data_IF_668411033864
#
_entry.id   IF_668411033864
#
_cell.length_a   1.000
_cell.length_b   1.000
_cell.length_c   1.000
_cell.angle_alpha   90.00
_cell.angle_beta   90.00
_cell.angle_gamma   90.00
#
_symmetry.space_group_name_H-M   'P 1'
#
loop_
_entity.id
_entity.type
_entity.pdbx_description
1 polymer ?
#
# COMPACT_ATOMS: atom_id res chain seq x y z
N UNK A 1 -5.05 11.31 -7.72
CA UNK A 1 -4.97 9.89 -6.94
C UNK A 1 -4.88 8.82 -7.90
N UNK A 2 -4.42 7.83 -7.70
CA UNK A 2 -4.15 6.44 -8.91
C UNK A 2 -4.61 5.28 -7.66
N UNK A 3 -4.62 3.63 -8.46
CA UNK A 3 -4.48 2.77 -8.52
C UNK A 3 -3.51 1.48 -7.82
N UNK A 4 -3.67 0.99 -7.32
CA UNK A 4 -2.23 0.08 -6.79
C UNK A 4 -3.08 -1.55 -6.38
N UNK A 5 -2.89 -2.36 -7.40
CA UNK A 5 -3.36 -3.48 -7.73
C UNK A 5 -2.35 -4.67 -6.60
N UNK A 6 -2.68 -5.72 -6.43
CA UNK A 6 -1.96 -6.56 -5.84
C UNK A 6 -2.03 -7.94 -5.16
N UNK A 7 -1.24 -8.59 -4.74
CA UNK A 7 -1.89 -9.73 -3.85
C UNK A 7 -1.50 -9.66 -2.60
N UNK A 8 -2.43 -9.70 -1.55
CA UNK A 8 -2.73 -9.44 -0.11
C UNK A 8 -1.83 -10.19 0.71
N UNK A 9 -0.45 -9.98 1.12
CA UNK A 9 0.29 -11.15 1.46
C UNK A 9 0.19 -10.99 3.58
N UNK A 10 -0.48 -9.81 4.06
CA UNK A 10 -0.94 -9.52 5.85
C UNK A 10 -1.45 -8.53 5.51
N UNK A 11 -2.75 -9.32 6.66
CA UNK A 11 -3.70 -8.13 6.94
C UNK A 11 -3.60 -8.45 8.63
N UNK A 12 -3.16 -6.59 9.56
CA UNK A 12 -3.34 -6.75 10.84
C UNK A 12 -4.46 -5.76 10.72
N UNK A 13 -4.61 -6.18 12.05
CA UNK A 13 -6.22 -5.23 12.65
C UNK A 13 -5.44 -4.85 14.12
N UNK A 14 -5.78 -3.82 14.03
CA UNK A 14 -5.30 -3.38 15.79
C UNK A 14 -6.60 -2.68 16.70
N UNK A 15 -7.54 -2.72 15.65
CA UNK A 15 -9.29 -2.26 16.01
C UNK A 15 -9.53 -1.01 15.71
N UNK A 16 -8.37 0.49 15.74
CA UNK A 16 -8.60 1.58 15.58
C UNK A 16 -7.73 1.65 13.93
N UNK A 17 -6.99 0.62 13.80
CA UNK A 17 -6.20 1.02 12.17
C UNK A 17 -6.38 -0.46 11.78
N UNK A 18 -6.24 -0.73 10.59
CA UNK A 18 -5.65 -1.66 9.65
C UNK A 18 -4.27 -1.74 8.91
N UNK A 19 -3.37 -2.36 8.83
CA UNK A 19 -2.35 -2.39 7.38
C UNK A 19 -2.29 -3.34 7.25
N UNK A 20 -2.14 -3.22 5.90
CA UNK A 20 -2.13 -4.09 4.90
C UNK A 20 -0.66 -4.19 3.64
N UNK A 21 -0.17 -5.09 3.76
CA UNK A 21 0.87 -5.54 3.02
C UNK A 21 0.53 -6.44 1.42
N UNK A 22 1.09 -6.01 0.60
CA UNK A 22 0.56 -5.95 -0.58
C UNK A 22 1.94 -6.54 -1.87
N UNK A 23 1.83 -7.46 -2.58
CA UNK A 23 2.63 -7.72 -3.57
C UNK A 23 2.30 -7.30 -4.64
N UNK A 24 3.62 -5.94 -4.97
CA UNK A 24 2.81 -5.38 -6.95
C UNK A 24 4.24 -5.65 -7.51
N UNK A 25 3.80 -6.32 -8.53
CA UNK A 25 5.06 -6.34 -9.42
C UNK A 25 6.59 -7.28 -8.68
N UNK A 26 6.08 -8.34 -7.52
CA UNK A 26 7.36 -8.18 -7.20
C UNK A 26 7.78 -7.63 -5.94
N UNK A 27 7.34 -6.26 -5.57
CA UNK A 27 7.73 -5.26 -4.63
C UNK A 27 6.84 -5.28 -3.49
N UNK A 28 6.99 -5.44 -2.25
CA UNK A 28 6.10 -5.36 -1.46
C UNK A 28 5.63 -3.86 -0.86
N UNK A 29 4.63 -3.13 -1.21
CA UNK A 29 3.41 -2.30 -0.66
C UNK A 29 3.10 -2.52 1.04
N UNK A 30 2.89 -1.38 1.20
CA UNK A 30 2.42 -1.03 2.66
C UNK A 30 1.06 0.00 3.08
N UNK A 31 0.01 -0.56 3.02
CA UNK A 31 -1.02 0.44 3.19
C UNK A 31 -1.30 0.94 4.90
N UNK A 32 -1.56 1.99 5.46
CA UNK A 32 -2.11 1.92 6.80
C UNK A 32 -3.32 2.91 6.43
N UNK A 33 -4.63 2.59 7.02
CA UNK A 33 -5.58 3.20 7.12
C UNK A 33 -6.51 3.01 8.86
N UNK A 34 -7.06 4.15 8.93
CA UNK A 34 -7.61 4.26 10.06
C UNK A 34 -8.57 3.05 10.00
N UNK A 35 -9.39 2.40 10.82
CA UNK A 35 -10.65 1.83 11.22
C UNK A 35 -10.13 -0.06 10.53
N UNK A 36 -11.27 -0.93 10.40
CA UNK A 36 -11.01 -2.11 10.26
C UNK A 36 -11.57 -2.77 9.19
N UNK A 37 -10.52 -2.66 8.00
CA UNK A 37 -10.27 -2.71 6.64
C UNK A 37 -10.32 -4.58 6.15
N UNK A 38 -10.88 -5.71 6.17
CA UNK A 38 -10.08 -7.18 6.86
C UNK A 38 -9.84 -7.21 4.96
N UNK A 39 -8.63 -7.42 4.52
CA UNK A 39 -8.52 -8.01 3.43
C UNK A 39 -8.26 -9.49 3.94
N UNK A 40 -8.34 -10.45 3.09
CA UNK A 40 -7.77 -11.68 2.82
C UNK A 40 -6.84 -12.00 2.39
N UNK A 41 -5.91 -12.79 3.33
CA UNK A 41 -4.57 -13.22 2.54
C UNK A 41 -4.34 -14.25 1.18
N UNK A 42 -4.02 -13.64 0.03
CA UNK A 42 -3.71 -14.61 -1.26
C UNK A 42 -4.48 -13.83 -1.71
N UNK A 43 -5.69 -12.67 -1.80
CA UNK A 43 -6.21 -12.64 -2.75
C UNK A 43 -5.97 -11.64 -3.68
N UNK A 44 -6.40 -11.08 -4.78
CA UNK A 44 -6.06 -9.61 -5.28
C UNK A 44 -6.90 -8.66 -4.35
N UNK A 45 -5.95 -7.43 -4.19
CA UNK A 45 -6.62 -6.36 -3.31
C UNK A 45 -6.23 -5.15 -4.17
N UNK A 46 -7.18 -3.86 -4.63
CA UNK A 46 -7.05 -2.75 -5.20
C UNK A 46 -6.94 -1.97 -3.90
N UNK A 47 -6.00 -0.78 -3.82
CA UNK A 47 -5.87 0.21 -3.16
C UNK A 47 -5.71 1.43 -3.89
N UNK A 48 -6.08 2.52 -3.07
CA UNK A 48 -6.02 4.26 -3.64
C UNK A 48 -4.64 4.84 -2.94
N UNK A 49 -3.97 5.12 -4.07
CA UNK A 49 -2.84 6.13 -3.45
C UNK A 49 -2.80 7.99 -3.99
N UNK A 50 -2.69 8.60 -2.95
CA UNK A 50 -2.61 9.78 -3.57
C UNK A 50 -1.12 10.52 -4.44
N UNK A 51 -1.25 10.52 -5.31
CA UNK A 51 -0.05 10.58 -6.29
C UNK A 51 0.66 11.89 -6.26
N UNK A 52 -0.32 12.63 -5.66
CA UNK A 52 -0.07 14.31 -5.65
C UNK A 52 0.67 14.50 -3.98
N UNK A 53 0.81 13.13 -3.02
CA UNK A 53 1.56 13.72 -1.60
C UNK A 53 2.73 12.25 -1.97
N UNK A 54 2.90 11.66 -3.29
CA UNK A 54 4.53 10.91 -4.04
C UNK A 54 5.76 11.73 -3.42
N UNK A 55 6.69 10.90 -3.18
CA UNK A 55 7.59 11.84 -3.00
C UNK A 55 8.87 11.05 -4.33
N UNK A 56 8.72 11.86 -5.27
CA UNK A 56 9.91 11.28 -6.19
C UNK A 56 11.24 11.39 -6.11
N UNK A 57 12.25 10.14 -6.12
CA UNK A 57 13.52 10.25 -6.36
C UNK A 57 14.09 9.95 -7.45
N UNK A 58 15.21 10.64 -8.00
CA UNK A 58 16.14 9.70 -8.86
C UNK A 58 16.92 8.86 -8.42
N UNK A 59 17.37 7.99 -9.19
CA UNK A 59 18.35 6.74 -9.49
C UNK A 59 19.30 7.07 -7.55
N UNK A 60 20.23 8.04 -8.05
CA UNK A 60 21.20 8.71 -7.08
C UNK A 60 20.21 9.25 -5.84
N UNK A 61 19.26 8.96 -5.59
CA UNK A 61 18.59 8.74 -4.31
C UNK A 61 17.78 10.76 -4.02
N UNK A 62 18.36 11.10 -5.27
CA UNK A 62 18.32 12.60 -4.15
C UNK A 62 16.71 12.92 -4.57
N UNK A 63 16.05 13.53 -3.79
CA UNK A 63 14.34 13.87 -4.02
C UNK A 63 14.14 14.80 -5.16
N UNK A 64 13.53 14.76 -6.29
CA UNK A 64 12.95 15.66 -7.07
C UNK A 64 11.39 16.46 -6.19
N UNK A 65 12.05 17.99 -6.75
CA UNK A 65 11.29 18.98 -6.50
C UNK A 65 10.19 19.70 -7.17
#
# INVERSE_FOLDING_TARGET
SGELEGRVLVTELSGSESVIHLDVDGSTWVSQSHGIHPFEVGTHARLHVEIDQGLFFTPDGARVS
#
